data_IF_578512421995
#
_entry.id   IF_578512421995
#
_cell.length_a   1.000
_cell.length_b   1.000
_cell.length_c   1.000
_cell.angle_alpha   90.00
_cell.angle_beta   90.00
_cell.angle_gamma   90.00
#
_symmetry.space_group_name_H-M   'P 1'
#
loop_
_entity.id
_entity.type
_entity.pdbx_description
1 polymer ?
#
# COMPACT_ATOMS: atom_id res chain seq x y z
N UNK A 1 20.47 29.82 -5.32
CA UNK A 1 19.81 28.28 -6.24
C UNK A 1 18.24 29.34 -6.40
N UNK A 2 18.16 29.07 -7.44
CA UNK A 2 16.76 29.90 -8.04
C UNK A 2 15.98 28.84 -8.21
N UNK A 3 14.64 29.07 -7.47
CA UNK A 3 13.43 28.29 -8.22
C UNK A 3 12.94 28.43 -9.09
N UNK A 4 12.36 27.63 -9.82
CA UNK A 4 12.22 27.74 -11.68
C UNK A 4 10.64 27.61 -11.05
N UNK A 5 9.80 29.23 -10.94
CA UNK A 5 8.49 29.02 -11.06
C UNK A 5 8.30 28.81 -13.06
N UNK A 6 8.12 27.30 -13.05
CA UNK A 6 7.55 27.17 -14.27
C UNK A 6 5.75 27.98 -14.17
N UNK A 7 6.19 28.62 -15.80
CA UNK A 7 4.73 29.13 -16.08
C UNK A 7 3.49 28.03 -16.21
N UNK A 8 2.42 28.38 -15.97
CA UNK A 8 1.23 27.22 -16.28
C UNK A 8 0.82 26.67 -17.41
N UNK A 9 1.45 27.67 -18.23
CA UNK A 9 1.14 27.46 -19.62
C UNK A 9 3.12 26.87 -20.46
N UNK A 10 3.41 26.64 -20.02
CA UNK A 10 4.95 26.09 -20.81
C UNK A 10 4.43 24.44 -21.43
N UNK A 11 4.87 24.69 -22.49
CA UNK A 11 4.43 23.12 -23.33
C UNK A 11 2.90 23.32 -24.21
N UNK A 12 2.42 24.51 -23.89
CA UNK A 12 1.11 24.51 -24.35
C UNK A 12 1.35 25.74 -25.69
N UNK A 13 0.72 24.58 -26.93
CA UNK A 13 1.07 25.47 -28.29
C UNK A 13 0.01 26.97 -27.81
N UNK A 14 0.42 27.71 -28.64
CA UNK A 14 -0.11 28.98 -28.77
C UNK A 14 -1.02 28.54 -30.05
N UNK A 15 -2.19 29.27 -29.52
CA UNK A 15 -4.03 28.90 -30.60
C UNK A 15 -3.39 29.69 -32.02
N UNK A 16 -2.94 30.59 -32.02
CA UNK A 16 -2.26 31.40 -33.33
C UNK A 16 -1.35 30.55 -34.34
N UNK A 17 -0.37 30.56 -33.36
CA UNK A 17 0.85 30.11 -34.36
C UNK A 17 1.52 28.72 -34.20
N UNK A 18 0.68 27.51 -33.37
CA UNK A 18 1.04 26.58 -32.90
C UNK A 18 2.41 26.12 -32.13
N UNK A 19 3.21 27.40 -32.41
CA UNK A 19 4.13 26.91 -31.46
C UNK A 19 4.08 26.90 -29.73
N UNK A 20 4.52 25.59 -29.21
CA UNK A 20 4.81 25.75 -27.33
C UNK A 20 5.14 27.12 -27.24
N UNK A 21 4.66 27.29 -25.62
CA UNK A 21 4.98 28.34 -25.01
C UNK A 21 6.86 27.72 -24.36
N UNK A 22 7.42 28.65 -24.22
CA UNK A 22 8.91 28.47 -23.11
C UNK A 22 8.55 29.07 -21.78
N UNK A 23 9.20 29.40 -20.55
CA UNK A 23 9.13 29.56 -19.70
C UNK A 23 9.23 31.69 -19.62
N UNK A 24 9.92 31.91 -20.99
CA UNK A 24 10.30 33.16 -21.03
C UNK A 24 9.10 33.94 -21.87
N UNK A 25 8.49 32.77 -22.28
CA UNK A 25 7.04 33.90 -23.17
C UNK A 25 5.49 34.04 -22.01
N UNK A 26 5.27 35.46 -23.00
CA UNK A 26 4.11 36.32 -22.45
C UNK A 26 3.27 36.26 -22.72
N UNK A 27 2.25 35.12 -22.15
CA UNK A 27 1.09 34.49 -22.41
C UNK A 27 -0.10 35.58 -22.20
N UNK A 28 -1.39 35.83 -23.33
CA UNK A 28 -2.41 36.10 -22.88
C UNK A 28 -3.44 35.17 -23.14
N UNK A 29 -4.00 35.68 -22.74
CA UNK A 29 -5.62 34.39 -22.17
C UNK A 29 -6.57 35.07 -22.80
N UNK A 30 -7.58 34.72 -23.48
CA UNK A 30 -8.56 35.05 -24.47
C UNK A 30 -9.79 35.09 -23.01
N UNK A 31 -10.67 35.99 -22.43
CA UNK A 31 -11.55 36.28 -21.69
C UNK A 31 -12.77 35.38 -21.68
N UNK A 32 -13.18 34.98 -23.05
CA UNK A 32 -14.46 34.21 -23.90
C UNK A 32 -13.95 32.99 -23.75
N UNK A 33 -13.26 32.36 -24.41
CA UNK A 33 -12.87 30.91 -24.56
C UNK A 33 -11.60 30.35 -23.77
N UNK A 34 -10.58 31.12 -22.93
CA UNK A 34 -9.43 30.53 -22.34
C UNK A 34 -8.16 30.27 -23.39
N UNK A 35 -8.52 30.25 -24.25
CA UNK A 35 -6.89 29.76 -25.19
C UNK A 35 -5.79 30.55 -25.09
N UNK A 36 -5.13 30.27 -24.86
CA UNK A 36 -3.75 31.56 -24.93
C UNK A 36 -2.86 31.29 -25.89
N UNK A 37 -2.58 32.58 -26.25
CA UNK A 37 -1.79 33.37 -27.14
C UNK A 37 -0.56 33.78 -26.77
N UNK A 38 0.92 33.95 -27.91
CA UNK A 38 1.95 34.63 -27.54
C UNK A 38 0.95 36.39 -27.25
N UNK A 39 1.65 37.01 -26.97
CA UNK A 39 1.50 38.84 -26.85
C UNK A 39 1.51 39.26 -27.91
N UNK A 40 2.45 39.25 -29.21
CA UNK A 40 2.88 39.44 -30.29
C UNK A 40 1.49 38.59 -30.95
N UNK A 41 1.63 37.55 -30.84
CA UNK A 41 0.00 36.92 -31.60
C UNK A 41 -1.15 37.34 -31.72
N UNK A 42 -1.28 37.72 -30.78
CA UNK A 42 -2.69 38.04 -29.61
C UNK A 42 -2.76 39.87 -30.75
N UNK A 43 -1.73 40.66 -30.57
CA UNK A 43 -1.82 41.96 -31.00
C UNK A 43 -1.53 41.89 -32.64
N UNK A 44 -0.91 41.25 -32.88
CA UNK A 44 -0.89 41.02 -34.38
C UNK A 44 -2.60 40.64 -35.24
N UNK A 45 -3.28 39.55 -34.25
CA UNK A 45 -4.73 39.30 -34.98
C UNK A 45 -5.14 40.33 -34.75
N UNK A 46 -5.37 41.05 -33.65
CA UNK A 46 -5.78 41.90 -32.76
C UNK A 46 -7.33 41.62 -32.05
N UNK A 47 -7.90 40.06 -31.94
CA UNK A 47 -8.93 39.04 -31.45
C UNK A 47 -8.31 37.77 -31.41
N UNK A 48 -8.98 37.25 -30.77
CA UNK A 48 -8.81 35.45 -30.46
C UNK A 48 -8.85 34.69 -31.51
N UNK A 49 -7.84 34.13 -31.89
CA UNK A 49 -7.57 33.28 -32.67
C UNK A 49 -9.09 32.58 -33.35
N UNK A 50 -9.57 31.92 -32.35
CA UNK A 50 -10.87 31.16 -31.96
C UNK A 50 -12.07 31.55 -31.98
N UNK A 51 -12.49 33.16 -32.29
CA UNK A 51 -13.00 33.86 -32.44
C UNK A 51 -14.52 33.51 -32.56
N UNK A 52 -14.39 32.56 -33.97
CA UNK A 52 -16.02 32.13 -34.91
C UNK A 52 -16.01 30.28 -33.84
N UNK A 53 -15.91 30.50 -32.98
CA UNK A 53 -15.78 29.12 -32.39
C UNK A 53 -16.72 29.83 -30.88
N UNK A 54 -16.24 30.88 -30.58
CA UNK A 54 -16.99 31.92 -29.31
C UNK A 54 -18.15 31.21 -29.37
N UNK A 55 -18.82 30.61 -28.07
CA UNK A 55 -19.88 29.90 -28.24
C UNK A 55 -20.20 30.29 -26.23
N UNK A 56 -21.67 29.85 -26.01
CA UNK A 56 -21.42 30.04 -24.66
C UNK A 56 -20.76 28.76 -23.77
N UNK A 57 -21.30 27.46 -24.60
CA UNK A 57 -20.60 26.83 -24.29
C UNK A 57 -19.37 26.12 -24.66
N UNK A 58 -18.84 26.94 -25.34
CA UNK A 58 -17.43 26.96 -25.94
C UNK A 58 -15.94 27.25 -24.87
N UNK A 59 -14.97 26.79 -24.03
CA UNK A 59 -14.00 26.80 -23.27
C UNK A 59 -12.69 25.81 -24.25
N UNK A 60 -12.15 26.70 -24.17
CA UNK A 60 -10.53 25.95 -25.00
C UNK A 60 -10.02 24.86 -24.00
N UNK A 61 -9.68 24.02 -24.15
CA UNK A 61 -8.50 22.93 -23.28
C UNK A 61 -7.69 22.50 -24.56
N UNK A 62 -6.74 22.17 -24.05
CA UNK A 62 -5.56 21.48 -24.53
C UNK A 62 -5.26 20.05 -24.04
N UNK A 63 -5.53 19.70 -24.88
CA UNK A 63 -5.11 18.01 -24.72
C UNK A 63 -3.95 17.77 -25.32
N UNK A 64 -2.62 17.87 -24.15
CA UNK A 64 -1.35 17.49 -24.99
C UNK A 64 -1.50 16.06 -26.33
N UNK A 65 -0.61 16.01 -27.14
CA UNK A 65 -0.33 15.22 -28.12
C UNK A 65 0.38 14.46 -27.05
N UNK A 66 -0.01 13.27 -26.55
CA UNK A 66 0.79 12.29 -25.82
C UNK A 66 2.15 11.63 -26.77
N UNK A 67 4.11 12.16 -26.38
CA UNK A 67 4.76 12.50 -26.82
C UNK A 67 4.51 10.74 -27.60
N UNK A 68 4.35 10.27 -28.46
CA UNK A 68 4.63 9.09 -29.34
C UNK A 68 6.35 8.25 -29.07
N UNK A 69 6.76 8.36 -28.34
CA UNK A 69 8.36 7.87 -27.94
C UNK A 69 8.37 6.99 -26.65
N UNK A 70 7.27 6.40 -26.56
CA UNK A 70 7.20 5.20 -25.44
C UNK A 70 5.91 4.63 -26.32
N UNK A 71 6.26 2.89 -26.57
CA UNK A 71 5.00 2.13 -26.72
C UNK A 71 4.17 2.47 -25.76
N UNK A 72 3.04 2.85 -26.24
CA UNK A 72 1.97 3.26 -25.38
C UNK A 72 1.34 1.71 -24.80
N UNK A 73 1.40 1.69 -23.19
CA UNK A 73 0.30 0.95 -22.74
C UNK A 73 -0.85 1.49 -22.43
N UNK A 74 -1.53 0.83 -23.23
CA UNK A 74 -3.13 1.19 -23.82
C UNK A 74 -3.63 0.96 -22.24
N UNK A 75 -4.22 2.07 -21.73
CA UNK A 75 -4.87 1.52 -20.33
C UNK A 75 -6.23 1.19 -20.47
N UNK A 76 -6.76 0.22 -19.72
CA UNK A 76 -8.19 -0.80 -19.73
C UNK A 76 -8.28 0.23 -17.98
N UNK A 77 -9.92 0.53 -18.50
CA UNK A 77 -10.44 0.85 -16.54
C UNK A 77 -11.02 -0.38 -16.60
N UNK A 78 -10.42 -0.87 -15.53
CA UNK A 78 -11.17 -2.23 -14.45
C UNK A 78 -12.49 -1.92 -14.42
N UNK A 79 -13.60 -3.17 -15.57
CA UNK A 79 -14.77 -2.93 -14.99
C UNK A 79 -15.00 -3.12 -13.61
N UNK A 80 -14.53 -3.65 -12.42
CA UNK A 80 -14.28 -4.32 -11.23
C UNK A 80 -14.19 -3.01 -10.59
N UNK A 81 -13.20 -2.76 -10.54
CA UNK A 81 -12.38 -1.91 -9.05
C UNK A 81 -12.26 -0.30 -9.50
N UNK A 82 -12.73 0.01 -11.00
CA UNK A 82 -12.40 1.43 -11.61
C UNK A 82 -11.15 1.93 -12.04
N UNK A 83 -10.24 0.90 -11.56
CA UNK A 83 -8.66 0.99 -11.77
C UNK A 83 -7.98 1.20 -12.73
N UNK A 84 -7.50 2.33 -13.55
CA UNK A 84 -7.08 2.27 -14.74
C UNK A 84 -5.52 1.16 -14.96
N UNK A 85 -5.75 0.60 -15.32
CA UNK A 85 -4.73 -0.92 -15.37
C UNK A 85 -4.16 -1.11 -16.66
N UNK A 86 -2.98 -0.74 -17.11
CA UNK A 86 -1.98 -1.25 -18.22
C UNK A 86 -2.59 -2.65 -19.12
N UNK A 87 -3.50 -2.74 -19.83
CA UNK A 87 -4.05 -3.59 -21.13
C UNK A 87 -3.90 -4.38 -21.35
N UNK A 88 -2.40 -4.83 -21.44
CA UNK A 88 -1.02 -5.59 -21.51
C UNK A 88 -1.16 -6.54 -20.19
N UNK A 89 -1.57 -6.07 -19.61
CA UNK A 89 -1.60 -7.00 -17.86
C UNK A 89 -2.92 -8.11 -18.36
N UNK A 90 -2.69 -9.46 -18.04
CA UNK A 90 -3.72 -10.51 -18.12
C UNK A 90 -5.08 -9.98 -16.63
N UNK A 91 -4.53 -9.14 -15.76
CA UNK A 91 -5.71 -9.10 -14.40
C UNK A 91 -4.95 -7.31 -14.27
N UNK A 92 -6.17 -6.64 -13.03
CA UNK A 92 -6.01 -5.57 -12.90
C UNK A 92 -4.86 -5.51 -12.11
N UNK A 93 -3.81 -4.52 -11.92
CA UNK A 93 -3.00 -4.35 -10.78
C UNK A 93 -3.52 -4.34 -9.58
N UNK A 94 -4.46 -3.44 -9.55
CA UNK A 94 -5.31 -3.26 -8.26
C UNK A 94 -6.28 -4.15 -7.31
N UNK A 95 -6.81 -5.01 -8.36
CA UNK A 95 -7.95 -5.52 -7.52
C UNK A 95 -7.86 -7.13 -8.06
N UNK A 96 -6.63 -7.30 -8.66
CA UNK A 96 -6.61 -8.47 -9.64
C UNK A 96 -7.44 -9.59 -10.46
N UNK A 97 -8.19 -8.59 -10.88
CA UNK A 97 -9.52 -8.86 -11.78
C UNK A 97 -8.84 -9.05 -13.12
N UNK A 98 -9.04 -10.39 -13.74
CA UNK A 98 -9.07 -10.93 -15.17
C UNK A 98 -9.63 -9.57 -16.29
N UNK A 99 -8.52 -8.98 -16.65
CA UNK A 99 -8.86 -7.86 -17.64
C UNK A 99 -9.62 -8.66 -19.07
N UNK A 100 -11.06 -8.53 -19.49
CA UNK A 100 -11.11 -9.52 -20.59
C UNK A 100 -10.83 -8.82 -22.05
N UNK A 101 -10.51 -10.05 -23.26
CA UNK A 101 -9.87 -9.34 -24.17
C UNK A 101 -10.62 -8.58 -25.00
N UNK A 102 -12.24 -8.62 -24.57
CA UNK A 102 -13.22 -7.79 -25.28
C UNK A 102 -13.68 -6.69 -24.65
N UNK A 103 -12.62 -5.94 -23.36
CA UNK A 103 -12.67 -4.61 -22.82
C UNK A 103 -11.19 -4.16 -23.33
N UNK A 104 -10.78 -4.58 -24.88
CA UNK A 104 -9.36 -3.87 -25.27
C UNK A 104 -9.65 -3.36 -26.44
N UNK A 105 -11.14 -3.22 -26.76
CA UNK A 105 -11.61 -3.34 -28.21
C UNK A 105 -12.91 -2.17 -28.54
N UNK A 106 -14.06 -2.39 -27.25
CA UNK A 106 -14.85 -1.11 -27.45
C UNK A 106 -14.57 -0.14 -26.01
N UNK A 107 -14.47 1.44 -26.65
CA UNK A 107 -14.52 2.60 -26.47
C UNK A 107 -15.61 2.49 -25.80
N UNK A 108 -16.36 3.76 -25.09
CA UNK A 108 -17.10 3.82 -23.59
C UNK A 108 -18.75 3.93 -24.12
N UNK A 109 -19.28 2.49 -24.06
CA UNK A 109 -20.62 2.62 -24.37
C UNK A 109 -21.24 2.01 -22.96
N UNK A 110 -21.36 2.85 -21.96
CA UNK A 110 -21.93 2.71 -20.70
C UNK A 110 -23.11 1.89 -20.08
N UNK A 111 -23.63 0.86 -21.00
CA UNK A 111 -24.90 0.05 -20.78
C UNK A 111 -25.02 -1.03 -21.13
N UNK A 112 -24.49 -1.90 -21.47
CA UNK A 112 -24.13 -3.41 -21.57
C UNK A 112 -23.43 -4.14 -20.76
N UNK A 113 -22.65 -4.03 -20.10
CA UNK A 113 -21.53 -4.89 -19.47
C UNK A 113 -21.87 -5.33 -18.20
N UNK A 114 -23.09 -5.09 -17.86
CA UNK A 114 -23.94 -6.25 -16.46
C UNK A 114 -24.25 -7.31 -16.72
N UNK A 115 -24.03 -8.23 -17.90
CA UNK A 115 -25.31 -9.08 -18.40
C UNK A 115 -24.49 -10.62 -18.37
N UNK A 116 -23.15 -10.54 -18.75
CA UNK A 116 -22.51 -11.97 -18.54
C UNK A 116 -21.42 -12.53 -18.13
N UNK A 117 -20.99 -12.93 -16.27
CA UNK A 117 -19.91 -12.96 -15.80
C UNK A 117 -20.79 -14.05 -15.36
N UNK A 118 -20.19 -15.30 -15.65
CA UNK A 118 -20.92 -16.98 -15.12
C UNK A 118 -19.85 -16.85 -13.53
N UNK A 119 -20.35 -16.47 -12.69
CA UNK A 119 -19.67 -17.04 -11.49
C UNK A 119 -18.97 -16.20 -10.52
N UNK A 120 -19.25 -14.93 -10.65
CA UNK A 120 -18.33 -13.23 -10.00
C UNK A 120 -19.24 -12.48 -9.65
N UNK A 121 -20.66 -12.60 -9.36
CA UNK A 121 -21.67 -11.69 -9.40
C UNK A 121 -21.84 -11.57 -7.45
N UNK A 122 -21.40 -12.32 -7.27
CA UNK A 122 -22.21 -12.43 -5.41
C UNK A 122 -20.47 -11.89 -4.74
N UNK A 123 -19.76 -11.31 -5.60
CA UNK A 123 -18.56 -11.77 -4.66
C UNK A 123 -17.94 -10.25 -4.07
N UNK A 124 -18.13 -9.20 -5.27
CA UNK A 124 -17.96 -7.72 -4.86
C UNK A 124 -19.50 -7.29 -5.10
N UNK A 125 -20.56 -8.14 -4.34
CA UNK A 125 -21.87 -7.38 -3.81
C UNK A 125 -21.63 -5.85 -3.76
N UNK A 126 -22.86 -5.13 -3.91
CA UNK A 126 -22.59 -4.00 -3.09
C UNK A 126 -22.93 -3.96 -1.64
N UNK A 127 -22.49 -4.01 -0.72
CA UNK A 127 -22.61 -4.22 0.85
C UNK A 127 -21.53 -3.24 1.04
N UNK A 128 -21.98 -2.93 2.18
CA UNK A 128 -21.33 -2.01 3.59
C UNK A 128 -21.45 -2.56 4.74
N UNK A 129 -20.57 -2.01 5.41
CA UNK A 129 -20.61 -2.13 7.05
C UNK A 129 -20.00 -0.93 7.60
N UNK A 130 -20.40 -0.28 8.46
CA UNK A 130 -20.07 0.97 9.23
C UNK A 130 -20.19 2.07 8.17
N UNK A 131 -20.93 2.56 7.29
CA UNK A 131 -20.68 3.75 6.53
C UNK A 131 -19.55 3.30 5.35
N UNK A 132 -19.04 2.50 5.27
CA UNK A 132 -17.72 1.63 4.57
C UNK A 132 -17.95 0.85 3.14
N UNK A 133 -17.96 1.42 1.65
CA UNK A 133 -18.52 0.43 0.98
C UNK A 133 -17.56 -0.53 0.62
N UNK A 134 -17.84 -2.08 -0.20
CA UNK A 134 -17.15 -2.69 -0.62
C UNK A 134 -16.05 -2.27 -1.48
N UNK A 135 -16.44 -1.37 -2.44
CA UNK A 135 -15.35 -0.69 -2.98
C UNK A 135 -14.17 0.12 -2.74
N UNK A 136 -14.55 0.87 -1.24
CA UNK A 136 -13.35 1.47 -0.27
C UNK A 136 -12.65 0.52 -0.01
N UNK A 137 -13.08 -0.66 0.62
CA UNK A 137 -12.32 -1.81 1.07
C UNK A 137 -11.64 -2.52 0.03
N UNK A 138 -12.03 -2.52 -1.39
CA UNK A 138 -11.17 -2.92 -2.12
C UNK A 138 -10.23 -2.28 -2.54
N UNK A 139 -10.33 -0.66 -2.36
CA UNK A 139 -9.57 0.32 -2.89
C UNK A 139 -8.44 0.60 -2.14
N UNK A 140 -8.99 0.11 -0.88
CA UNK A 140 -7.98 0.46 0.67
C UNK A 140 -7.07 -0.95 0.52
N UNK A 141 -7.73 -2.42 0.16
CA UNK A 141 -6.98 -3.28 0.59
C UNK A 141 -5.93 -3.95 -0.75
N UNK A 142 -5.98 -3.31 -1.77
CA UNK A 142 -5.52 -3.09 -3.12
C UNK A 142 -5.22 -4.84 -3.72
N UNK A 143 -4.37 -5.06 -4.55
CA UNK A 143 -4.18 -6.34 -4.78
C UNK A 143 -4.42 -7.51 -4.25
N UNK A 144 -4.71 -7.89 -2.88
CA UNK A 144 -5.46 -9.05 -1.87
C UNK A 144 -7.18 -8.78 -1.92
N UNK A 145 -7.53 -7.74 -2.29
CA UNK A 145 -8.53 -7.69 -1.96
C UNK A 145 -10.22 -8.64 -1.94
N UNK A 146 -9.71 -9.56 -3.58
CA UNK A 146 -10.35 -10.67 -3.02
C UNK A 146 -10.12 -11.38 -1.90
N UNK A 147 -8.90 -11.79 -1.54
CA UNK A 147 -9.09 -12.45 -0.04
C UNK A 147 -9.94 -11.94 1.26
N UNK A 148 -9.27 -10.25 1.87
CA UNK A 148 -9.92 -9.56 2.25
C UNK A 148 -11.01 -9.27 3.02
N UNK A 149 -11.86 -9.30 1.58
CA UNK A 149 -13.24 -8.68 1.66
C UNK A 149 -14.04 -9.94 1.67
N UNK A 150 -13.38 -11.34 1.34
CA UNK A 150 -14.25 -12.67 1.78
C UNK A 150 -14.27 -13.13 3.24
N UNK A 151 -12.78 -12.15 3.57
CA UNK A 151 -12.44 -12.72 5.05
C UNK A 151 -13.62 -11.16 6.06
N UNK A 152 -13.56 -10.20 5.64
CA UNK A 152 -14.69 -9.24 6.66
C UNK A 152 -15.97 -9.40 6.38
N UNK A 153 -16.19 -10.17 4.92
CA UNK A 153 -17.57 -10.95 5.04
C UNK A 153 -17.86 -11.95 6.33
N UNK A 154 -17.05 -13.09 6.37
CA UNK A 154 -17.17 -13.93 7.12
C UNK A 154 -16.99 -13.62 8.65
N UNK A 155 -16.38 -12.34 8.85
CA UNK A 155 -16.47 -11.58 10.34
C UNK A 155 -17.15 -10.89 10.82
N UNK A 156 -18.24 -10.35 9.56
CA UNK A 156 -19.04 -9.38 10.05
C UNK A 156 -20.28 -10.24 9.83
N UNK A 157 -20.45 -11.83 9.33
CA UNK A 157 -21.99 -12.62 9.34
C UNK A 157 -21.33 -13.92 10.77
N UNK A 158 -20.59 -13.37 11.01
CA UNK A 158 -20.10 -14.67 11.85
C UNK A 158 -20.37 -14.13 13.62
N UNK A 159 -21.44 -14.45 14.40
CA UNK A 159 -21.31 -14.24 15.89
C UNK A 159 -19.76 -14.34 16.39
N UNK A 160 -18.91 -15.50 16.30
CA UNK A 160 -17.95 -15.20 16.86
C UNK A 160 -16.33 -14.10 16.11
N UNK A 161 -17.07 -13.46 15.43
CA UNK A 161 -15.91 -12.20 14.63
C UNK A 161 -14.71 -13.19 14.82
N UNK A 162 -14.08 -14.03 14.49
CA UNK A 162 -13.01 -15.03 14.37
C UNK A 162 -13.00 -15.52 12.49
N UNK A 163 -11.62 -15.16 11.87
CA UNK A 163 -11.12 -15.52 10.82
C UNK A 163 -9.68 -16.01 11.13
N UNK A 164 -9.56 -17.00 10.41
CA UNK A 164 -8.15 -17.36 10.35
C UNK A 164 -7.13 -16.24 9.53
N UNK A 165 -5.99 -16.23 9.56
CA UNK A 165 -4.90 -15.83 8.64
C UNK A 165 -3.93 -16.38 8.81
N UNK A 166 -3.36 -17.41 7.55
CA UNK A 166 -2.23 -18.05 7.96
C UNK A 166 -0.97 -17.32 7.52
N UNK A 167 -0.62 -15.84 6.43
CA UNK A 167 0.10 -15.15 6.97
C UNK A 167 0.21 -14.49 8.91
N UNK A 168 -0.41 -13.99 9.32
CA UNK A 168 -0.77 -13.85 10.94
C UNK A 168 -0.20 -14.71 11.66
N UNK A 169 -0.51 -15.86 11.45
CA UNK A 169 -0.25 -16.89 12.49
C UNK A 169 1.39 -17.39 12.29
N UNK A 170 1.99 -17.80 11.02
CA UNK A 170 3.38 -17.87 10.84
C UNK A 170 3.94 -16.91 10.56
N UNK A 171 3.61 -15.59 10.59
CA UNK A 171 4.94 -14.49 10.52
C UNK A 171 4.63 -13.33 11.69
N UNK A 172 3.37 -13.36 12.60
CA UNK A 172 3.63 -12.67 13.67
C UNK A 172 3.83 -11.48 13.27
N UNK A 173 4.57 -10.60 14.45
CA UNK A 173 4.99 -8.91 13.93
C UNK A 173 5.34 -8.79 12.63
N UNK A 174 6.10 -9.77 11.68
CA UNK A 174 6.54 -8.55 10.50
C UNK A 174 5.00 -8.72 9.76
N UNK A 175 3.87 -9.76 9.69
CA UNK A 175 2.55 -9.34 9.26
C UNK A 175 1.88 -8.16 9.31
N UNK A 176 1.81 -8.12 10.91
CA UNK A 176 1.35 -6.54 10.81
C UNK A 176 2.17 -5.60 10.36
N UNK A 177 3.54 -5.44 10.80
CA UNK A 177 3.75 -3.98 9.90
C UNK A 177 3.68 -4.25 8.48
N UNK A 178 3.79 -5.19 7.86
CA UNK A 178 2.90 -5.31 6.53
C UNK A 178 2.07 -5.01 6.12
N UNK A 179 1.35 -5.05 6.95
CA UNK A 179 -0.41 -4.37 6.75
C UNK A 179 -0.40 -3.28 6.78
N UNK A 180 0.49 -2.12 7.87
CA UNK A 180 0.43 -1.04 8.44
C UNK A 180 -0.27 -1.10 9.55
N UNK A 181 -0.28 -2.15 10.33
CA UNK A 181 -0.79 -2.11 11.71
C UNK A 181 -0.04 -1.72 12.47
N UNK A 182 0.77 -0.70 12.52
CA UNK A 182 2.41 -0.58 13.69
C UNK A 182 1.78 -0.64 14.47
N UNK A 183 1.15 -0.30 15.58
CA UNK A 183 0.77 -0.31 16.89
C UNK A 183 0.95 -1.85 17.15
N UNK A 184 0.37 -2.72 16.43
CA UNK A 184 0.13 -4.35 16.89
C UNK A 184 1.36 -4.75 16.76
N UNK A 185 2.26 -4.25 15.44
CA UNK A 185 3.52 -4.99 14.69
C UNK A 185 4.63 -4.51 15.83
N UNK A 186 4.42 -3.17 16.64
CA UNK A 186 5.45 -3.09 17.74
C UNK A 186 5.63 -3.50 18.88
N UNK A 187 3.85 -3.80 19.08
CA UNK A 187 3.75 -4.72 20.51
C UNK A 187 4.29 -5.71 20.23
N UNK A 188 3.97 -6.87 19.57
CA UNK A 188 4.42 -7.92 18.87
C UNK A 188 5.54 -8.05 19.29
N UNK A 189 6.73 -6.82 18.13
CA UNK A 189 7.98 -7.02 18.14
C UNK A 189 8.59 -7.16 19.80
N UNK A 190 8.27 -5.94 20.69
CA UNK A 190 8.79 -6.08 21.75
C UNK A 190 8.26 -7.35 22.97
N UNK A 191 6.73 -7.81 22.58
CA UNK A 191 7.00 -9.21 23.24
C UNK A 191 7.71 -10.36 22.64
N UNK A 192 8.31 -10.32 20.98
CA UNK A 192 8.79 -11.18 20.55
C UNK A 192 10.62 -10.90 21.12
N UNK A 193 10.73 -9.53 21.16
CA UNK A 193 12.09 -9.70 21.95
C UNK A 193 12.58 -9.75 23.30
N UNK A 194 11.41 -9.49 23.96
CA UNK A 194 11.20 -10.00 25.67
C UNK A 194 11.50 -11.25 25.93
N UNK A 195 10.46 -11.90 24.98
CA UNK A 195 10.00 -13.17 24.97
C UNK A 195 11.94 -14.51 25.25
N UNK A 196 12.34 -13.82 24.05
CA UNK A 196 13.58 -14.42 23.55
C UNK A 196 14.62 -14.08 24.91
N UNK A 197 14.79 -13.48 25.46
CA UNK A 197 16.03 -13.21 26.88
C UNK A 197 16.20 -13.93 27.87
N UNK A 198 15.17 -14.82 28.18
CA UNK A 198 15.37 -15.95 29.11
C UNK A 198 16.28 -17.04 28.78
N UNK A 199 15.58 -18.15 27.06
CA UNK A 199 16.16 -18.50 26.44
C UNK A 199 18.07 -18.14 25.72
N UNK A 200 17.84 -16.93 26.26
CA UNK A 200 19.40 -16.80 25.33
C UNK A 200 20.34 -16.68 26.54
N UNK A 201 19.56 -16.15 27.84
CA UNK A 201 20.59 -16.06 28.97
C UNK A 201 21.03 -17.90 29.39
N UNK A 202 19.76 -18.86 28.65
CA UNK A 202 20.35 -19.82 29.45
C UNK A 202 21.20 -20.54 28.16
N UNK A 203 21.23 -19.80 26.92
CA UNK A 203 22.06 -20.81 26.01
C UNK A 203 23.76 -19.98 25.93
N UNK A 204 23.45 -18.94 26.76
CA UNK A 204 24.93 -18.03 26.97
C UNK A 204 25.34 -18.70 28.06
N UNK A 205 25.00 -19.33 28.97
CA UNK A 205 25.84 -19.45 30.27
C UNK A 205 25.59 -21.35 30.25
N UNK A 206 24.71 -21.82 29.92
CA UNK A 206 24.36 -23.55 30.26
C UNK A 206 26.05 -24.26 29.16
N UNK A 207 26.10 -23.89 28.36
CA UNK A 207 26.82 -24.98 27.63
C UNK A 207 28.33 -24.55 28.52
N UNK A 208 28.60 -23.43 29.05
CA UNK A 208 30.11 -23.19 29.82
C UNK A 208 29.71 -23.99 30.82
N UNK A 209 30.22 -24.63 31.29
CA UNK A 209 30.27 -25.60 32.40
C UNK A 209 31.82 -24.99 33.31
N UNK A 210 31.57 -24.98 34.74
CA UNK A 210 32.48 -24.55 35.71
C UNK A 210 33.19 -23.35 35.82
N UNK A 211 33.81 -22.69 34.35
CA UNK A 211 34.36 -21.73 34.69
C UNK A 211 34.75 -20.46 33.46
N UNK A 212 33.42 -19.83 33.98
CA UNK A 212 33.22 -18.80 33.29
C UNK A 212 34.58 -17.53 32.92
N UNK A 213 35.01 -17.78 32.39
CA UNK A 213 36.60 -16.85 32.27
C UNK A 213 36.23 -15.36 32.05
N UNK A 214 35.81 -14.41 32.19
CA UNK A 214 35.36 -13.24 31.61
C UNK A 214 36.84 -12.10 31.58
N UNK A 215 37.99 -12.07 30.69
CA UNK A 215 39.33 -11.43 30.73
C UNK A 215 40.10 -12.02 32.19
N UNK A 216 40.00 -13.43 32.22
CA UNK A 216 40.50 -14.10 32.85
C UNK A 216 40.25 -14.15 34.80
N UNK A 217 38.97 -13.48 34.52
CA UNK A 217 38.57 -13.92 35.83
C UNK A 217 37.15 -14.65 35.98
N UNK A 218 37.23 -15.61 36.76
CA UNK A 218 36.32 -16.85 36.79
C UNK A 218 34.58 -15.99 37.61
N UNK A 219 33.64 -16.05 36.61
CA UNK A 219 32.50 -15.59 36.66
C UNK A 219 31.54 -16.76 38.01
N UNK A 220 31.16 -16.61 38.95
CA UNK A 220 30.50 -17.40 39.78
C UNK A 220 28.96 -17.55 39.34
N UNK A 221 28.30 -17.77 38.93
CA UNK A 221 27.20 -18.02 38.67
C UNK A 221 26.08 -19.21 39.54
N UNK A 222 24.59 -18.80 39.85
CA UNK A 222 24.00 -19.47 40.28
C UNK A 222 23.29 -20.86 39.39
N UNK A 223 23.74 -21.66 39.61
CA UNK A 223 23.30 -22.70 38.72
C UNK A 223 21.82 -23.36 39.15
N UNK A 224 21.08 -22.98 40.22
CA UNK A 224 20.09 -23.21 40.66
C UNK A 224 18.88 -21.94 39.63
N UNK A 225 19.80 -21.09 40.10
CA UNK A 225 18.50 -19.90 39.34
C UNK A 225 18.82 -20.07 37.83
N UNK A 226 19.75 -20.54 37.27
CA UNK A 226 19.79 -20.41 35.14
C UNK A 226 18.69 -21.94 35.41
N UNK A 227 18.64 -22.91 36.21
CA UNK A 227 17.67 -24.16 35.77
C UNK A 227 16.36 -23.64 36.02
N UNK A 228 15.73 -22.09 36.49
CA UNK A 228 14.88 -21.68 36.62
C UNK A 228 14.32 -20.83 35.57
N UNK A 229 15.53 -20.15 34.72
CA UNK A 229 15.11 -19.07 33.47
C UNK A 229 15.42 -20.20 32.43
N UNK A 230 15.48 -21.28 32.58
CA UNK A 230 15.31 -22.16 31.45
C UNK A 230 14.09 -22.96 31.49
N UNK A 231 13.37 -23.64 32.93
CA UNK A 231 11.67 -23.57 32.71
C UNK A 231 10.77 -22.59 32.83
N UNK A 232 11.37 -21.24 33.00
CA UNK A 232 10.83 -20.16 32.69
C UNK A 232 10.54 -20.47 30.85
N UNK A 233 11.67 -20.20 30.00
CA UNK A 233 11.73 -20.24 28.60
C UNK A 233 10.83 -20.91 28.17
N UNK A 234 10.47 -22.63 28.75
CA UNK A 234 9.79 -23.44 27.86
C UNK A 234 8.03 -22.82 27.96
N UNK A 235 8.30 -22.76 29.17
CA UNK A 235 6.84 -21.72 29.35
C UNK A 235 6.70 -20.54 28.71
N UNK A 236 7.76 -19.60 28.39
CA UNK A 236 7.19 -18.40 27.45
C UNK A 236 7.56 -18.85 25.96
N UNK A 237 7.97 -20.27 25.47
CA UNK A 237 7.87 -20.85 24.41
C UNK A 237 6.72 -21.58 24.27
N UNK A 238 6.01 -21.86 25.10
CA UNK A 238 4.40 -22.12 24.59
C UNK A 238 3.68 -20.74 24.56
N UNK A 239 3.81 -19.64 25.51
CA UNK A 239 2.98 -18.39 25.24
C UNK A 239 3.02 -17.84 23.86
N UNK A 240 4.36 -18.32 23.34
CA UNK A 240 4.73 -17.88 22.28
C UNK A 240 3.73 -18.08 20.74
N UNK A 241 3.78 -19.72 20.99
CA UNK A 241 2.75 -20.12 19.99
C UNK A 241 1.26 -19.91 20.65
N UNK A 242 0.52 -19.67 21.78
CA UNK A 242 -0.13 -19.25 22.27
C UNK A 242 -1.11 -17.68 21.40
N UNK A 243 0.17 -16.97 21.01
CA UNK A 243 0.32 -15.62 20.61
C UNK A 243 0.33 -15.46 19.26
N UNK A 244 1.25 -17.01 18.08
CA UNK A 244 0.90 -16.61 16.99
C UNK A 244 -0.74 -17.26 16.88
N UNK A 245 -1.15 -18.44 17.34
CA UNK A 245 -2.60 -18.65 17.35
C UNK A 245 -3.57 -17.33 17.24
N UNK A 246 -3.46 -16.41 18.13
CA UNK A 246 -4.27 -15.15 18.24
C UNK A 246 -4.13 -14.33 17.59
N UNK A 247 -2.61 -14.47 16.78
CA UNK A 247 -2.90 -13.45 15.43
C UNK A 247 -3.08 -14.17 13.92
N UNK A 248 -3.04 -15.49 14.22
CA UNK A 248 -4.10 -15.93 13.48
C UNK A 248 -5.32 -15.64 12.89
N UNK A 249 -5.87 -16.05 14.51
CA UNK A 249 -7.65 -15.83 14.52
C UNK A 249 -8.11 -14.66 14.55
N UNK A 250 -7.14 -13.57 15.05
CA UNK A 250 -7.90 -12.01 15.24
C UNK A 250 -6.59 -11.02 14.15
N UNK A 251 -5.76 -11.36 13.77
CA UNK A 251 -5.07 -10.04 12.57
C UNK A 251 -6.55 -9.70 11.39
N UNK A 252 -7.14 -10.72 11.09
CA UNK A 252 -8.15 -9.98 9.95
C UNK A 252 -9.15 -9.04 10.87
N UNK A 253 -9.31 -9.29 11.82
CA UNK A 253 -10.67 -8.28 12.55
C UNK A 253 -10.04 -7.17 13.11
N UNK A 254 -8.94 -7.21 13.34
CA UNK A 254 -7.80 -5.69 13.60
C UNK A 254 -7.40 -4.99 12.64
N UNK A 255 -7.33 -6.17 11.35
CA UNK A 255 -7.07 -4.69 10.19
C UNK A 255 -8.38 -4.95 9.23
N UNK A 256 -9.39 -4.97 9.62
CA UNK A 256 -11.02 -4.36 8.93
C UNK A 256 -10.90 -3.39 10.18
N UNK A 257 -11.16 -3.38 11.67
CA UNK A 257 -11.00 -2.23 12.76
C UNK A 257 -9.85 -1.34 11.97
N UNK A 258 -9.12 -1.08 11.73
CA UNK A 258 -8.07 -0.38 11.47
C UNK A 258 -8.53 0.42 9.96
N UNK A 259 -8.33 -0.99 9.17
CA UNK A 259 -9.29 -0.61 7.63
C UNK A 259 -10.49 0.89 7.75
N UNK A 260 -11.86 0.71 8.26
CA UNK A 260 -13.16 1.20 8.65
C UNK A 260 -12.26 2.68 9.41
N UNK A 261 -11.20 2.80 10.35
CA UNK A 261 -11.02 3.97 10.73
C UNK A 261 -10.10 4.83 10.11
N UNK A 262 -9.17 4.15 9.02
CA UNK A 262 -8.38 5.12 8.05
C UNK A 262 -9.29 5.53 6.74
N UNK A 263 -9.97 4.35 6.23
CA UNK A 263 -11.46 4.82 5.20
C UNK A 263 -11.92 6.20 5.66
N UNK A 264 -12.69 6.06 6.73
CA UNK A 264 -13.31 7.51 7.47
C UNK A 264 -12.96 8.35 8.02
N UNK A 265 -11.17 8.07 8.26
CA UNK A 265 -10.82 9.51 8.38
C UNK A 265 -9.79 10.29 7.53
N UNK A 266 -9.74 9.26 6.31
CA UNK A 266 -9.47 9.76 4.90
C UNK A 266 -10.36 10.26 4.19
N UNK A 267 -12.08 9.69 4.28
CA UNK A 267 -12.77 10.26 3.22
C UNK A 267 -13.61 11.95 4.28
N UNK A 268 -13.27 12.19 5.37
CA UNK A 268 -13.02 13.32 6.29
C UNK A 268 -12.25 14.41 5.90
N UNK A 269 -11.06 14.18 6.27
CA UNK A 269 -9.61 14.81 5.74
C UNK A 269 -9.82 15.35 4.60
N UNK A 270 -10.27 14.54 3.33
CA UNK A 270 -9.88 14.44 1.74
C UNK A 270 -10.65 14.92 0.57
N UNK A 271 -12.24 14.97 1.05
CA UNK A 271 -13.53 14.61 0.88
C UNK A 271 -13.56 13.24 -0.34
N UNK A 272 -14.49 13.11 -1.25
CA UNK A 272 -14.56 11.87 -2.38
C UNK A 272 -14.34 12.95 -3.43
N UNK A 273 -13.50 13.08 -4.19
CA UNK A 273 -13.01 13.72 -5.43
C UNK A 273 -12.60 12.42 -6.60
N UNK A 274 -11.81 13.01 -7.77
CA UNK A 274 -11.90 12.38 -8.71
C UNK A 274 -10.35 10.92 -8.65
N UNK A 275 -9.72 11.55 -7.58
CA UNK A 275 -8.34 10.82 -7.15
C UNK A 275 -8.88 10.02 -6.02
N UNK A 276 -9.85 10.04 -5.20
CA UNK A 276 -10.08 9.15 -4.65
C UNK A 276 -9.60 8.04 -3.66
N UNK A 277 -9.97 7.04 -5.02
CA UNK A 277 -9.63 5.65 -4.75
C UNK A 277 -7.96 5.39 -4.93
N UNK A 278 -7.65 5.91 -6.10
CA UNK A 278 -6.12 5.97 -6.00
C UNK A 278 -5.09 6.37 -4.74
N UNK A 279 -5.38 7.66 -4.07
CA UNK A 279 -5.21 8.11 -2.91
C UNK A 279 -5.26 7.55 -1.77
N UNK A 280 -6.37 6.78 -1.64
CA UNK A 280 -6.81 5.70 -0.92
C UNK A 280 -6.38 4.42 -0.87
N UNK A 281 -6.26 3.93 -2.38
CA UNK A 281 -5.20 2.76 -2.14
C UNK A 281 -3.38 3.01 -2.15
N UNK A 282 -2.98 3.65 -1.97
CA UNK A 282 -1.67 4.56 -1.79
C UNK A 282 -1.34 4.31 -0.13
N UNK A 283 -2.58 4.76 0.26
CA UNK A 283 -2.67 4.73 2.03
C UNK A 283 -2.65 3.07 2.80
N UNK A 284 -3.36 2.09 1.77
CA UNK A 284 -3.54 1.20 2.37
C UNK A 284 -2.39 0.07 1.91
N UNK A 285 -1.48 0.48 0.72
CA UNK A 285 -0.53 -0.56 -0.28
C UNK A 285 1.25 -1.33 0.94
N UNK A 286 0.95 -2.33 0.88
CA UNK A 286 2.36 -2.96 2.05
C UNK A 286 3.35 -2.18 1.12
N UNK A 287 4.38 -1.99 1.68
CA UNK A 287 5.77 -1.57 1.41
C UNK A 287 6.78 -2.73 1.09
N UNK A 288 6.50 -4.07 0.27
CA UNK A 288 7.50 -4.83 0.83
C UNK A 288 9.07 -5.00 0.66
N UNK A 289 9.69 -4.00 0.29
CA UNK A 289 11.22 -3.45 -0.07
C UNK A 289 11.27 -3.36 1.70
N UNK A 290 10.90 -2.36 2.43
CA UNK A 290 10.91 -1.94 4.22
C UNK A 290 10.85 -2.92 5.02
N UNK A 291 10.02 -4.10 4.64
CA UNK A 291 9.86 -5.66 4.83
C UNK A 291 10.57 -6.20 4.95
N UNK A 292 11.06 -6.99 3.66
CA UNK A 292 12.30 -7.61 3.56
C UNK A 292 13.48 -7.12 4.18
N UNK A 293 13.96 -5.76 4.09
CA UNK A 293 14.59 -5.34 5.15
C UNK A 293 14.48 -5.16 6.85
N UNK A 294 13.22 -5.22 7.00
CA UNK A 294 13.09 -5.57 8.83
C UNK A 294 13.39 -7.00 9.03
N UNK A 295 12.84 -7.95 7.89
CA UNK A 295 12.98 -9.61 8.20
C UNK A 295 14.33 -9.95 7.87
N UNK A 296 15.20 -9.02 6.79
CA UNK A 296 16.38 -9.23 6.82
C UNK A 296 17.60 -8.52 8.10
N UNK A 297 17.17 -7.73 8.89
CA UNK A 297 17.86 -6.97 10.09
C UNK A 297 17.58 -7.71 10.86
N UNK A 298 15.79 -8.56 11.56
CA UNK A 298 15.98 -9.48 12.71
C UNK A 298 16.17 -10.94 11.75
N UNK A 299 16.70 -11.53 11.12
CA UNK A 299 17.39 -12.95 10.90
C UNK A 299 18.67 -12.53 11.16
N UNK A 300 19.51 -11.58 10.31
CA UNK A 300 20.90 -10.98 10.59
C UNK A 300 21.27 -10.63 12.26
N UNK A 301 20.59 -10.12 12.42
CA UNK A 301 20.37 -10.14 14.09
C UNK A 301 20.23 -10.43 15.02
N UNK A 302 19.60 -11.80 14.46
CA UNK A 302 19.37 -12.98 15.34
C UNK A 302 20.49 -14.37 15.15
N UNK A 303 21.05 -14.27 13.93
CA UNK A 303 22.05 -14.92 13.51
C UNK A 303 23.18 -14.80 13.85
N UNK A 304 23.95 -12.99 13.81
CA UNK A 304 24.66 -12.55 14.67
C UNK A 304 24.81 -12.81 15.92
N UNK A 305 23.80 -12.53 16.62
CA UNK A 305 23.69 -13.04 17.87
C UNK A 305 24.23 -14.55 18.03
N UNK A 306 23.48 -15.53 17.64
CA UNK A 306 23.91 -16.69 17.50
C UNK A 306 25.07 -17.13 17.42
N UNK A 307 25.57 -16.89 16.08
CA UNK A 307 27.33 -16.68 15.83
C UNK A 307 28.04 -16.25 16.42
N UNK A 308 27.83 -14.73 17.08
CA UNK A 308 28.93 -14.12 18.54
C UNK A 308 28.90 -15.32 19.47
N UNK A 309 27.56 -15.72 19.88
CA UNK A 309 27.64 -17.11 21.18
C UNK A 309 28.43 -18.36 21.30
N UNK A 310 28.77 -18.72 19.38
CA UNK A 310 29.28 -20.00 19.02
C UNK A 310 30.90 -19.35 18.76
N UNK A 311 31.56 -18.32 19.21
CA UNK A 311 32.59 -17.78 18.14
C UNK A 311 33.45 -17.56 19.54
N UNK A 312 33.10 -17.11 20.94
CA UNK A 312 33.58 -17.59 21.83
C UNK A 312 34.62 -18.93 22.13
N UNK A 313 36.01 -18.56 22.12
CA UNK A 313 36.86 -19.66 22.52
C UNK A 313 36.87 -20.14 23.97
N UNK A 314 35.76 -20.94 24.73
CA UNK A 314 36.61 -21.70 25.68
C UNK A 314 38.12 -22.10 25.74
N UNK A 315 38.51 -20.84 26.61
CA UNK A 315 40.12 -21.14 26.70
C UNK A 315 40.20 -20.42 28.47
#
# INVERSE_FOLDING_TARGET
MRCLILSKYTGVPCAHCGHPFTDQDDVVVCPECGAPHHRSCYRDLGHCALQEQHAPDFSWSYHAPHDDSSQGERTVICSRCGAATPAELPNCQMCGNPLRPSDRENGPSSERAYRYAPDSQGYFDDWEFQGVSAREFSAYTGGSSYYFLNQFKRLVRSHGNISWNWPAFLFGFPYFFYRRMYRFGLLLLLWEFLAVLPTMACFIVGPLDDNITLYGMQIAYNAQLLSQFSILGDIIGMLRWGVMILCGLFANKLYLRQAIRQIKRFREEHGVDSQYYYSLAMLGRPNPLAIALLFAAFFIGSGLLGSVMQITPVV
#
